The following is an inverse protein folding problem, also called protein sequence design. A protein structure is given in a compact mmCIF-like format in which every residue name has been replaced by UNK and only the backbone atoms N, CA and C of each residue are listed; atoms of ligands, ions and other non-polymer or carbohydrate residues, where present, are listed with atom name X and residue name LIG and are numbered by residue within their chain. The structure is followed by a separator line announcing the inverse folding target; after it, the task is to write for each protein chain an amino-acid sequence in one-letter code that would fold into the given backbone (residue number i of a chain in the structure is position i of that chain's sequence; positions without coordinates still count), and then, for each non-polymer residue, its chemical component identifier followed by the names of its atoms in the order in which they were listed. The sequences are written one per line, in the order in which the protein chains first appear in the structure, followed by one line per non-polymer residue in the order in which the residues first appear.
data_IF_280478906832
#
_entry.id   IF_280478906832
#
_cell.length_a   1.000
_cell.length_b   1.000
_cell.length_c   1.000
_cell.angle_alpha   90.00
_cell.angle_beta   90.00
_cell.angle_gamma   90.00
#
_symmetry.space_group_name_H-M   'P 1'
#
loop_
_entity.id
_entity.type
_entity.pdbx_description
1 polymer ?
#
# COMPACT_ATOMS: atom_id res chain seq x y z
N UNK A 1 25.07 -14.13 -16.21
CA UNK A 1 25.53 -12.41 -16.95
C UNK A 1 25.16 -11.52 -16.17
N UNK A 2 24.61 -11.36 -15.19
CA UNK A 2 23.98 -10.33 -14.31
C UNK A 2 24.89 -9.28 -13.65
N UNK A 3 26.17 -9.47 -13.15
CA UNK A 3 27.51 -8.96 -12.47
C UNK A 3 27.77 -7.82 -14.43
N UNK A 4 27.82 -8.73 -15.43
CA UNK A 4 28.53 -7.28 -16.55
C UNK A 4 27.27 -6.14 -16.82
N UNK A 5 26.21 -5.95 -16.77
CA UNK A 5 25.72 -5.01 -17.02
C UNK A 5 25.42 -3.91 -15.94
N UNK A 6 25.26 -4.42 -14.80
CA UNK A 6 25.73 -3.50 -13.40
C UNK A 6 27.01 -2.64 -12.98
N UNK A 7 27.87 -3.63 -13.71
CA UNK A 7 29.25 -2.90 -13.89
C UNK A 7 29.03 -1.73 -14.75
N UNK A 8 28.68 -1.92 -16.18
CA UNK A 8 28.52 -1.41 -17.20
C UNK A 8 28.16 0.33 -16.93
N UNK A 9 26.53 0.24 -16.30
CA UNK A 9 25.72 1.43 -15.93
C UNK A 9 26.80 2.18 -14.99
N UNK A 10 27.66 1.61 -13.69
CA UNK A 10 28.51 2.21 -12.90
C UNK A 10 29.69 2.44 -13.21
N UNK A 11 29.83 1.48 -14.63
CA UNK A 11 31.48 2.37 -15.57
C UNK A 11 31.54 3.68 -15.92
N UNK A 12 29.78 3.86 -16.38
CA UNK A 12 28.85 4.55 -17.24
C UNK A 12 28.74 5.79 -16.32
N UNK A 13 28.19 5.95 -15.40
CA UNK A 13 28.17 6.75 -14.40
C UNK A 13 29.60 7.49 -13.86
N UNK A 14 30.40 6.61 -13.56
CA UNK A 14 31.62 6.80 -13.05
C UNK A 14 32.37 7.60 -14.37
N UNK A 15 32.55 7.48 -15.64
CA UNK A 15 33.12 8.40 -16.37
C UNK A 15 32.37 9.32 -16.88
N UNK A 16 31.01 9.47 -16.74
CA UNK A 16 30.05 10.97 -16.62
C UNK A 16 30.39 11.99 -15.84
N UNK A 17 30.09 11.34 -14.17
CA UNK A 17 30.59 11.95 -13.35
C UNK A 17 31.75 12.81 -13.44
N UNK A 18 33.51 12.12 -13.44
CA UNK A 18 34.46 12.33 -13.87
C UNK A 18 34.88 13.12 -14.68
N UNK A 19 34.02 13.17 -16.05
CA UNK A 19 34.17 14.33 -16.99
C UNK A 19 33.67 15.71 -16.87
N UNK A 20 32.79 15.88 -15.61
CA UNK A 20 32.14 17.13 -15.46
C UNK A 20 32.17 17.67 -14.03
N UNK A 21 33.36 16.65 -13.79
CA UNK A 21 32.93 17.42 -11.88
C UNK A 21 34.47 17.17 -11.40
N UNK A 22 35.47 18.29 -11.39
CA UNK A 22 36.90 18.79 -10.87
C UNK A 22 37.97 17.97 -10.72
N UNK A 23 38.46 18.87 -11.20
CA UNK A 23 40.19 18.38 -11.01
C UNK A 23 40.58 18.84 -9.69
N UNK A 24 39.95 19.51 -8.28
CA UNK A 24 40.24 20.19 -7.32
C UNK A 24 39.85 19.58 -6.02
N UNK A 25 39.38 18.81 -5.82
CA UNK A 25 38.70 17.88 -4.52
C UNK A 25 39.25 16.88 -4.61
N UNK A 26 40.00 16.62 -3.24
CA UNK A 26 40.68 15.68 -2.56
C UNK A 26 40.02 14.69 -2.52
N UNK A 27 40.93 13.02 -3.38
CA UNK A 27 39.62 11.75 -3.39
C UNK A 27 39.00 11.41 -2.48
N UNK A 28 39.27 12.11 -1.04
CA UNK A 28 38.64 11.29 0.24
C UNK A 28 37.45 12.18 0.76
N UNK A 29 37.35 13.51 0.09
CA UNK A 29 36.08 13.50 0.01
C UNK A 29 34.90 13.32 -0.64
N UNK A 30 35.85 13.38 -2.18
CA UNK A 30 34.23 12.36 -2.86
C UNK A 30 34.14 10.98 -2.75
N UNK A 31 34.79 10.18 -1.97
CA UNK A 31 34.66 8.78 -1.17
C UNK A 31 33.36 9.11 -0.30
N UNK A 32 33.67 10.16 0.83
CA UNK A 32 32.44 10.62 1.78
C UNK A 32 31.44 10.36 1.17
N UNK A 33 30.93 11.80 0.54
CA UNK A 33 30.47 12.37 -0.25
C UNK A 33 29.30 10.91 -0.85
N UNK A 34 30.31 10.14 -1.81
CA UNK A 34 29.43 8.54 -2.20
C UNK A 34 29.13 8.13 -1.43
N UNK A 35 29.71 8.00 -0.06
CA UNK A 35 29.55 7.03 1.01
C UNK A 35 27.80 7.61 1.53
N UNK A 36 28.14 9.08 1.68
CA UNK A 36 27.12 9.13 2.85
C UNK A 36 25.64 9.61 1.78
N UNK A 37 25.73 10.23 0.73
CA UNK A 37 24.81 10.27 -0.64
C UNK A 37 24.55 8.07 -0.72
N UNK A 38 25.26 7.33 -1.15
CA UNK A 38 24.43 6.07 -0.76
C UNK A 38 24.50 5.27 0.41
N UNK A 39 24.58 5.84 1.40
CA UNK A 39 23.87 5.52 2.73
C UNK A 39 22.39 5.87 2.57
N UNK A 40 22.49 7.25 2.62
CA UNK A 40 20.91 8.30 2.63
C UNK A 40 20.30 7.54 1.77
N UNK A 41 20.50 7.19 0.45
CA UNK A 41 20.05 6.16 -0.45
C UNK A 41 19.33 5.14 0.02
N UNK A 42 20.22 3.92 0.71
CA UNK A 42 19.78 2.92 0.69
C UNK A 42 18.60 3.07 1.92
N UNK A 43 18.86 4.15 3.26
CA UNK A 43 17.94 4.26 4.08
C UNK A 43 16.64 4.60 3.53
N UNK A 44 16.53 5.87 2.90
CA UNK A 44 15.72 6.14 1.81
C UNK A 44 14.80 5.16 0.95
N UNK A 45 15.74 4.26 0.41
CA UNK A 45 14.89 2.79 -0.33
C UNK A 45 14.36 2.30 0.83
N UNK A 46 15.14 1.60 1.74
CA UNK A 46 14.74 0.88 2.49
C UNK A 46 12.89 1.00 3.10
N UNK A 47 13.09 2.44 3.77
CA UNK A 47 11.50 2.96 3.88
C UNK A 47 11.01 2.96 3.24
N UNK A 48 11.51 3.27 2.20
CA UNK A 48 10.10 3.48 0.97
C UNK A 48 9.78 1.74 0.54
N UNK A 49 10.91 1.13 0.28
CA UNK A 49 10.24 -0.16 0.25
C UNK A 49 9.18 -0.93 1.24
N UNK A 50 9.75 -0.75 2.51
CA UNK A 50 8.43 -1.16 3.51
C UNK A 50 7.20 -0.34 3.54
N UNK A 51 7.16 1.21 3.04
CA UNK A 51 5.70 1.67 2.76
C UNK A 51 5.06 1.20 1.75
N UNK A 52 5.74 0.73 0.74
CA UNK A 52 5.05 0.33 -0.57
C UNK A 52 4.65 -1.18 -0.36
N UNK A 53 5.56 -2.12 0.07
CA UNK A 53 5.17 -3.19 0.35
C UNK A 53 3.90 -3.34 1.39
N UNK A 54 3.81 -2.26 2.57
CA UNK A 54 2.50 -2.60 3.33
C UNK A 54 1.44 -2.03 2.39
N UNK A 55 1.02 -0.99 1.73
CA UNK A 55 0.32 -0.31 0.59
C UNK A 55 -0.01 -1.54 -0.36
N UNK A 56 1.01 -2.39 -0.62
CA UNK A 56 0.75 -3.52 -1.53
C UNK A 56 -0.45 -4.92 -0.75
N UNK A 57 0.21 -4.95 -0.11
CA UNK A 57 -0.35 -5.90 1.13
C UNK A 57 -1.68 -5.33 1.70
N UNK A 58 -2.33 -3.69 1.73
CA UNK A 58 -2.93 -3.48 1.92
C UNK A 58 -4.03 -3.64 0.64
N UNK A 59 -4.01 -3.56 -0.55
CA UNK A 59 -4.25 -3.74 -1.57
C UNK A 59 -5.10 -5.07 -2.06
N UNK A 60 -4.10 -6.02 -1.54
CA UNK A 60 -4.07 -7.37 -1.88
C UNK A 60 -5.44 -7.74 -0.72
N UNK A 61 -5.13 -7.47 0.42
CA UNK A 61 -5.98 -7.74 1.34
C UNK A 61 -7.30 -7.32 1.38
N UNK A 62 -7.93 -5.96 0.65
CA UNK A 62 -8.94 -5.43 0.55
C UNK A 62 -9.88 -6.46 -0.61
N UNK A 63 -11.12 -6.07 0.14
CA UNK A 63 -12.23 -6.86 -0.86
C UNK A 63 -13.13 -5.92 -1.70
N UNK A 64 -13.16 -5.19 -1.83
CA UNK A 64 -14.14 -4.40 -2.46
C UNK A 64 -13.28 -3.33 -3.54
N UNK A 65 -13.46 -2.97 -4.91
CA UNK A 65 -12.77 -1.98 -5.52
C UNK A 65 -12.44 -0.27 -5.09
N UNK A 66 -13.69 -0.17 -4.08
CA UNK A 66 -13.57 1.37 -3.38
C UNK A 66 -12.45 1.22 -2.53
N UNK A 67 -11.94 -0.17 -1.85
CA UNK A 67 -11.31 -0.23 -0.67
C UNK A 67 -9.56 0.24 -1.37
N UNK A 68 -9.53 -0.95 -2.54
CA UNK A 68 -8.16 -0.78 -3.74
C UNK A 68 -7.92 0.92 -3.79
N UNK A 69 -9.02 1.54 -4.53
CA UNK A 69 -8.47 2.62 -4.61
C UNK A 69 -8.68 4.20 -3.43
N UNK A 70 -9.29 3.75 -2.22
CA UNK A 70 -9.32 4.63 -1.17
C UNK A 70 -10.31 5.64 -1.52
N UNK A 71 -11.79 4.93 -1.99
CA UNK A 71 -12.40 6.04 -2.38
C UNK A 71 -13.64 5.86 -2.06
N UNK A 72 -14.42 6.76 -1.40
CA UNK A 72 -15.84 6.76 -0.53
C UNK A 72 -16.61 6.28 -1.86
N UNK A 73 -18.04 5.69 -1.95
CA UNK A 73 -18.95 5.24 -2.81
C UNK A 73 -19.50 6.18 -3.22
N UNK A 74 -19.62 7.60 -2.20
CA UNK A 74 -20.70 8.50 -2.32
C UNK A 74 -20.36 9.87 -3.44
N UNK A 75 -19.14 9.57 -3.43
CA UNK A 75 -18.48 10.71 -4.52
C UNK A 75 -17.27 10.11 -5.52
N UNK A 76 -18.67 9.55 -6.72
CA UNK A 76 -17.53 8.36 -6.97
C UNK A 76 -17.68 9.80 -8.57
N UNK A 77 -16.87 10.58 -8.63
CA UNK A 77 -15.89 11.34 -10.12
C UNK A 77 -15.10 10.27 -10.47
N UNK A 78 -15.23 10.22 -12.02
CA UNK A 78 -14.36 10.01 -12.63
C UNK A 78 -12.98 10.18 -13.14
N UNK A 79 -12.95 11.56 -12.49
CA UNK A 79 -11.35 12.31 -12.34
C UNK A 79 -11.10 12.23 -11.05
N UNK A 80 -11.94 11.10 -10.41
CA UNK A 80 -10.95 11.13 -8.71
C UNK A 80 -10.51 9.58 -8.96
N UNK A 81 -11.61 8.97 -9.48
CA UNK A 81 -10.71 7.58 -9.69
C UNK A 81 -9.15 7.74 -10.65
N UNK A 82 -9.47 8.12 -11.36
CA UNK A 82 -8.30 8.47 -12.16
C UNK A 82 -6.90 8.81 -11.44
N UNK A 83 -7.10 10.12 -10.99
CA UNK A 83 -6.23 10.37 -10.08
C UNK A 83 -6.04 9.25 -9.10
N UNK A 84 -6.74 8.57 -8.04
CA UNK A 84 -6.30 8.10 -6.93
C UNK A 84 -5.64 6.76 -7.67
N UNK A 85 -5.98 6.03 -8.58
CA UNK A 85 -5.28 5.46 -9.22
C UNK A 85 -3.63 5.72 -9.63
N UNK A 86 -3.94 6.51 -10.16
CA UNK A 86 -2.39 7.26 -11.03
C UNK A 86 -1.30 7.53 -9.91
N UNK A 87 -1.64 8.28 -8.59
CA UNK A 87 -0.87 8.18 -7.56
C UNK A 87 -0.84 6.80 -7.14
N UNK A 88 -1.35 6.02 -7.30
CA UNK A 88 -0.85 4.55 -6.34
C UNK A 88 -0.37 3.88 -7.30
N UNK A 89 -0.82 3.62 -8.63
CA UNK A 89 0.31 2.90 -9.23
C UNK A 89 2.00 3.41 -9.72
N UNK A 90 1.67 4.93 -9.44
CA UNK A 90 3.32 5.50 -9.71
C UNK A 90 4.03 5.28 -8.55
N UNK A 91 3.56 4.66 -7.23
CA UNK A 91 4.38 3.79 -6.21
C UNK A 91 5.09 2.59 -6.96
N UNK A 92 4.23 2.07 -7.62
CA UNK A 92 4.73 1.11 -7.98
C UNK A 92 5.12 0.54 -9.49
N UNK A 93 5.09 1.70 -10.44
CA UNK A 93 5.83 1.58 -11.45
C UNK A 93 7.29 1.34 -11.67
N UNK A 94 8.01 1.73 -10.47
CA UNK A 94 9.76 1.27 -10.01
C UNK A 94 10.00 -0.26 -9.97
N UNK A 95 8.90 -0.94 -9.18
CA UNK A 95 9.09 -2.36 -9.00
C UNK A 95 8.42 -3.40 -9.87
N UNK A 96 8.63 -3.59 -11.26
CA UNK A 96 8.56 -4.53 -11.96
C UNK A 96 8.47 -5.87 -11.69
N UNK A 97 9.42 -5.82 -10.59
CA UNK A 97 10.27 -7.48 -10.76
C UNK A 97 9.69 -7.73 -8.95
N UNK A 98 8.96 -7.08 -8.46
CA UNK A 98 8.06 -7.17 -7.14
C UNK A 98 6.98 -8.19 -7.51
N UNK A 99 6.62 -9.13 -6.99
CA UNK A 99 5.93 -10.08 -6.94
C UNK A 99 4.35 -9.20 -6.55
N UNK A 100 4.80 -8.85 -5.07
CA UNK A 100 3.43 -8.21 -4.50
C UNK A 100 2.89 -6.64 -5.01
N UNK A 101 3.85 -6.27 -5.90
CA UNK A 101 3.64 -5.12 -6.71
C UNK A 101 3.17 -4.78 -7.77
N UNK A 102 3.73 -6.48 -8.60
CA UNK A 102 2.69 -6.57 -9.69
C UNK A 102 1.08 -7.30 -9.68
N UNK A 103 1.03 -7.77 -8.57
CA UNK A 103 -0.20 -8.31 -8.03
C UNK A 103 -1.17 -6.92 -7.20
N UNK A 104 -0.40 -6.24 -7.41
CA UNK A 104 -1.60 -5.09 -6.42
C UNK A 104 -1.80 -4.24 -7.26
N UNK A 105 -0.72 -4.17 -8.35
CA UNK A 105 -1.00 -3.42 -9.56
C UNK A 105 -1.80 -4.38 -10.43
N UNK A 106 -2.56 -5.50 -10.57
CA UNK A 106 -3.22 -6.04 -11.24
C UNK A 106 -4.38 -5.67 -10.58
N UNK A 107 -4.47 -5.60 -9.53
CA UNK A 107 -5.82 -5.27 -8.51
C UNK A 107 -6.46 -3.66 -9.05
N UNK A 108 -5.12 -2.93 -8.95
CA UNK A 108 -5.83 -1.42 -8.95
C UNK A 108 -6.15 -1.66 -10.34
N UNK A 109 -5.82 -1.99 -11.73
CA UNK A 109 -6.00 -2.02 -13.00
C UNK A 109 -7.80 -2.56 -12.90
N UNK A 110 -7.99 -3.80 -12.22
CA UNK A 110 -9.07 -4.38 -11.79
C UNK A 110 -10.15 -3.18 -11.41
N UNK A 111 -9.73 -2.55 -10.28
CA UNK A 111 -10.59 -1.54 -9.62
C UNK A 111 -10.96 -0.63 -10.62
N UNK A 112 -9.78 0.06 -11.13
CA UNK A 112 -10.10 1.22 -12.32
C UNK A 112 -11.09 0.73 -13.12
N UNK A 113 -10.94 -0.24 -13.91
CA UNK A 113 -11.66 -0.48 -14.74
C UNK A 113 -13.68 -1.05 -14.50
N UNK A 114 -13.93 -1.94 -13.07
CA UNK A 114 -14.84 -1.40 -12.75
C UNK A 114 -15.35 0.19 -12.55
N UNK A 115 -14.83 0.79 -11.71
CA UNK A 115 -15.32 1.56 -11.14
C UNK A 115 -15.22 2.66 -12.43
N UNK A 116 -14.94 3.07 -13.69
CA UNK A 116 -14.61 3.60 -14.50
C UNK A 116 -16.10 3.26 -15.27
N UNK A 117 -16.91 1.64 -15.69
CA UNK A 117 -18.12 1.36 -15.97
C UNK A 117 -18.97 1.53 -15.39
N UNK A 118 -20.16 2.52 -15.58
CA UNK A 118 -21.44 2.61 -15.12
C UNK A 118 -22.34 1.37 -14.14
N UNK A 119 -22.16 0.45 -15.44
CA UNK A 119 -22.85 -0.56 -14.46
C UNK A 119 -21.87 -1.68 -13.88
N UNK A 120 -20.69 -1.60 -13.97
CA UNK A 120 -19.84 -2.87 -13.18
C UNK A 120 -19.80 -1.82 -11.59
N UNK A 121 -19.69 0.09 -12.05
CA UNK A 121 -20.06 0.33 -10.63
C UNK A 121 -21.21 0.05 -9.97
N UNK A 122 -22.08 -0.12 -10.13
CA UNK A 122 -23.57 0.08 -9.78
C UNK A 122 -23.08 -1.45 -9.06
N UNK A 123 -22.77 -2.27 -9.68
CA UNK A 123 -23.10 -4.07 -9.45
C UNK A 123 -22.18 -3.89 -8.09
N UNK A 124 -21.12 -3.07 -8.13
CA UNK A 124 -19.70 -3.09 -7.16
C UNK A 124 -20.30 -2.24 -5.92
N UNK A 125 -21.46 -1.19 -5.64
CA UNK A 125 -21.71 -0.45 -5.18
C UNK A 125 -23.28 -1.32 -4.21
N UNK A 126 -23.80 -2.12 -4.99
CA UNK A 126 -24.90 -2.55 -4.23
C UNK A 126 -23.78 -3.81 -3.76
N UNK A 127 -23.17 -4.71 -4.31
CA UNK A 127 -22.04 -5.48 -3.09
C UNK A 127 -21.80 -4.86 -1.83
N UNK A 128 -21.34 -4.02 -2.03
CA UNK A 128 -20.53 -2.99 -1.19
C UNK A 128 -21.96 -2.48 0.08
N UNK A 129 -23.06 -2.15 -0.36
CA UNK A 129 -23.98 -1.99 0.30
C UNK A 129 -24.66 -3.15 1.18
N UNK A 130 -24.68 -4.47 0.33
CA UNK A 130 -24.84 -5.94 1.00
C UNK A 130 -23.85 -6.12 1.90
N UNK A 131 -22.73 -6.15 1.51
CA UNK A 131 -21.31 -6.22 2.82
C UNK A 131 -21.91 -5.22 4.22
N UNK A 132 -21.90 -3.89 4.08
CA UNK A 132 -22.31 -2.99 4.98
C UNK A 132 -23.61 -3.66 5.76
N UNK A 133 -24.45 -3.66 5.45
CA UNK A 133 -25.80 -4.17 6.18
C UNK A 133 -25.43 -5.68 6.83
N UNK A 134 -24.66 -6.24 6.38
CA UNK A 134 -24.32 -7.48 6.97
C UNK A 134 -23.42 -7.78 7.92
N UNK A 135 -22.08 -6.52 8.08
CA UNK A 135 -21.71 -5.81 9.02
C UNK A 135 -22.33 -5.31 9.99
N UNK A 136 -23.47 -4.55 10.01
CA UNK A 136 -24.24 -3.71 10.65
C UNK A 136 -24.85 -4.96 11.63
N UNK A 137 -25.44 -6.16 11.12
CA UNK A 137 -26.32 -6.63 11.41
C UNK A 137 -25.38 -7.62 12.42
N UNK A 138 -24.13 -8.19 12.39
CA UNK A 138 -23.28 -8.91 12.57
C UNK A 138 -22.77 -8.26 13.94
N UNK A 139 -22.43 -6.76 14.03
CA UNK A 139 -22.13 -5.80 15.10
C UNK A 139 -23.35 -5.93 16.08
N UNK A 140 -24.38 -5.82 15.63
CA UNK A 140 -25.67 -5.87 16.53
C UNK A 140 -25.89 -6.39 17.47
N UNK A 141 -25.86 -7.96 16.17
CA UNK A 141 -25.30 -9.21 17.13
C UNK A 141 -24.47 -9.45 17.98
N UNK A 142 -23.40 -9.11 17.68
CA UNK A 142 -22.15 -8.98 18.76
C UNK A 142 -22.19 -8.37 19.86
N UNK A 143 -23.14 -7.13 19.69
CA UNK A 143 -23.49 -6.02 21.32
C UNK A 143 -24.21 -6.62 21.59
N UNK A 144 -25.47 -7.47 21.61
CA UNK A 144 -26.49 -8.46 21.96
C UNK A 144 -25.82 -9.23 23.09
N UNK A 145 -25.01 -10.10 22.77
CA UNK A 145 -24.16 -11.51 22.97
C UNK A 145 -23.38 -10.73 24.17
N UNK A 146 -22.39 -9.76 24.10
CA UNK A 146 -21.44 -9.16 24.71
C UNK A 146 -22.36 -8.78 26.12
N UNK A 147 -23.70 -7.97 25.94
CA UNK A 147 -24.47 -7.42 27.26
C UNK A 147 -24.68 -8.75 27.26
N UNK A 148 -25.41 -9.78 27.08
CA UNK A 148 -26.14 -10.99 27.72
C UNK A 148 -24.63 -11.87 28.55
N UNK A 149 -23.55 -11.77 27.78
CA UNK A 149 -22.39 -12.58 28.34
C UNK A 149 -22.29 -11.50 29.21
N UNK A 150 -21.80 -10.38 29.67
CA UNK A 150 -21.72 -9.49 30.58
C UNK A 150 -22.74 -9.93 32.34
N UNK A 151 -24.43 -9.63 31.77
CA UNK A 151 -25.54 -10.13 32.34
C UNK A 151 -24.98 -11.32 33.24
N UNK A 152 -24.78 -12.67 32.40
CA UNK A 152 -24.19 -14.06 33.20
C UNK A 152 -22.85 -13.63 33.65
N UNK A 153 -21.87 -12.74 33.31
CA UNK A 153 -20.93 -12.98 34.62
C UNK A 153 -21.00 -12.04 35.96
N UNK A 154 -22.00 -11.08 35.58
CA UNK A 154 -22.17 -10.24 36.91
C UNK A 154 -23.10 -11.16 37.29
N UNK A 155 -23.99 -12.19 37.64
CA UNK A 155 -24.53 -13.25 38.01
C UNK A 155 -24.00 -14.37 38.71
N UNK A 156 -22.71 -14.57 38.23
CA UNK A 156 -21.85 -15.93 38.46
C UNK A 156 -20.51 -14.84 39.35
N UNK A 157 -20.78 -13.88 39.59
CA UNK A 157 -19.57 -13.19 40.37
C UNK A 157 -20.83 -12.80 41.26
N UNK A 158 -21.94 -13.04 41.57
CA UNK A 158 -22.70 -12.85 42.96
C UNK A 158 -23.13 -14.01 43.71
N UNK A 159 -22.83 -15.06 42.67
CA UNK A 159 -22.67 -16.47 43.65
C UNK A 159 -21.59 -16.86 43.91
N UNK A 160 -20.59 -16.14 43.61
CA UNK A 160 -19.39 -16.73 44.48
C UNK A 160 -19.39 -16.15 45.65
N UNK A 161 -19.16 -16.82 46.79
CA UNK A 161 -18.99 -16.53 48.21
C UNK A 161 -17.74 -15.25 48.44
N UNK A 162 -17.58 -14.43 48.53
CA UNK A 162 -16.74 -13.37 49.13
C UNK A 162 -16.12 -14.23 50.49
N UNK A 163 -15.26 -14.42 50.07
CA UNK A 163 -14.61 -15.83 50.72
C UNK A 163 -13.30 -15.04 51.19
#
# INVERSE_FOLDING_TARGET
MYITEQVCLYNNIKARVHRFFFPLLDPFFISSLYLFFFEKKRTMSLVLADEVEVEARRIIASQNAFDVLGICPTDIRSDAVLRCYETKVGLFRRLVRNRLAMEAKAKLDHAKMLLLDETLRAKELAKFNECQRKDMLTKEELRAVEARTKLLEQRAAALLPEG
#
